data_IF_104148453909
#
_entry.id   IF_104148453909
#
_cell.length_a   1.000
_cell.length_b   1.000
_cell.length_c   1.000
_cell.angle_alpha   90.00
_cell.angle_beta   90.00
_cell.angle_gamma   90.00
#
_symmetry.space_group_name_H-M   'P 1'
#
loop_
_entity.id
_entity.type
_entity.pdbx_description
1 polymer ?
#
# COMPACT_ATOMS: atom_id res chain seq x y z
N UNK A 1 -7.98 38.12 2.02
CA UNK A 1 -8.83 37.02 2.42
C UNK A 1 -7.70 35.95 2.99
N UNK A 2 -7.05 35.46 4.03
CA UNK A 2 -6.00 34.18 4.01
C UNK A 2 -6.16 32.80 3.48
N UNK A 3 -5.53 32.32 2.84
CA UNK A 3 -5.81 31.23 1.97
C UNK A 3 -5.70 30.13 3.33
N UNK A 4 -6.67 29.39 3.66
CA UNK A 4 -6.58 28.52 4.56
C UNK A 4 -6.30 27.54 3.86
N UNK A 5 -4.76 26.57 4.33
CA UNK A 5 -4.17 25.99 4.09
C UNK A 5 -5.12 24.72 3.43
N UNK A 6 -4.73 23.75 2.14
CA UNK A 6 -5.53 22.65 2.44
C UNK A 6 -5.51 21.59 3.25
N UNK A 7 -6.50 20.73 3.78
CA UNK A 7 -6.04 19.59 4.67
C UNK A 7 -5.08 18.27 4.09
N UNK A 8 -4.35 17.85 4.44
CA UNK A 8 -3.35 16.60 3.94
C UNK A 8 -4.23 15.63 4.99
N UNK A 9 -4.50 14.49 4.83
CA UNK A 9 -4.69 13.27 5.25
C UNK A 9 -3.35 12.50 5.08
N UNK A 10 -3.80 11.49 6.85
CA UNK A 10 -2.59 10.83 6.92
C UNK A 10 -3.44 9.61 7.43
N UNK A 11 -4.20 8.73 6.30
CA UNK A 11 -4.87 7.76 6.85
C UNK A 11 -3.99 6.17 6.65
N UNK A 12 -4.31 5.39 7.45
CA UNK A 12 -3.64 4.24 7.53
C UNK A 12 -4.43 3.49 8.52
N UNK A 13 -3.75 1.66 8.82
CA UNK A 13 -4.36 1.08 9.70
C UNK A 13 -3.46 0.69 11.04
N UNK A 14 -4.07 0.48 12.15
CA UNK A 14 -3.19 0.69 13.68
C UNK A 14 -2.66 -0.74 13.66
N UNK A 15 -1.23 -1.26 13.06
CA UNK A 15 -1.14 -2.56 13.66
C UNK A 15 -0.45 -2.51 15.20
N UNK A 16 0.21 -1.55 15.86
CA UNK A 16 0.68 -1.85 17.16
C UNK A 16 -0.24 -0.50 17.77
N UNK A 17 -0.40 -0.48 19.30
CA UNK A 17 -0.97 0.82 20.05
C UNK A 17 -0.51 0.09 21.59
N UNK A 18 -0.06 1.16 21.89
CA UNK A 18 0.92 1.00 23.27
C UNK A 18 0.87 2.23 24.15
N UNK A 19 0.62 2.14 25.78
CA UNK A 19 0.81 3.21 26.49
C UNK A 19 2.01 2.99 27.51
N UNK A 20 2.64 4.48 27.57
CA UNK A 20 3.71 4.60 27.18
C UNK A 20 3.84 5.29 29.16
N UNK A 21 2.83 5.40 29.78
CA UNK A 21 2.96 5.90 30.90
C UNK A 21 2.29 7.26 31.27
N UNK A 22 3.28 8.08 31.71
CA UNK A 22 3.65 9.39 31.70
C UNK A 22 5.27 10.08 31.79
N UNK A 23 4.97 11.27 31.21
CA UNK A 23 6.42 11.58 30.93
C UNK A 23 6.97 11.96 31.88
N UNK A 24 6.43 12.16 33.31
CA UNK A 24 7.10 12.64 34.09
C UNK A 24 5.48 12.11 35.66
N UNK A 25 6.24 12.20 36.73
CA UNK A 25 4.98 11.69 37.89
C UNK A 25 4.14 12.34 38.17
N UNK A 26 4.61 14.63 37.48
CA UNK A 26 4.06 14.85 37.82
C UNK A 26 2.75 15.14 36.57
N UNK A 27 2.86 14.85 35.50
CA UNK A 27 2.10 15.26 34.25
C UNK A 27 0.76 14.78 34.44
N UNK A 28 -0.11 15.44 33.91
CA UNK A 28 -1.24 15.39 33.90
C UNK A 28 -2.11 14.52 32.48
N UNK A 29 -1.20 14.33 31.95
CA UNK A 29 -1.12 14.11 30.53
C UNK A 29 -1.05 12.51 30.26
N UNK A 30 -0.95 11.27 29.66
CA UNK A 30 -0.58 10.25 29.22
C UNK A 30 -0.23 10.13 28.08
N UNK A 31 0.94 9.24 28.00
CA UNK A 31 1.75 9.25 26.31
C UNK A 31 1.29 7.56 26.03
N UNK A 32 0.85 7.53 24.36
CA UNK A 32 0.44 6.79 23.88
C UNK A 32 1.24 6.59 22.69
N UNK A 33 1.50 5.26 22.08
CA UNK A 33 2.26 5.43 20.62
C UNK A 33 1.53 4.46 19.92
N UNK A 34 1.12 5.24 18.52
CA UNK A 34 0.85 4.09 17.86
C UNK A 34 1.79 4.19 16.57
N UNK A 35 1.67 2.50 15.97
CA UNK A 35 2.29 2.34 14.76
C UNK A 35 0.76 2.43 13.72
N UNK A 36 0.88 3.20 12.56
CA UNK A 36 0.44 3.45 11.57
C UNK A 36 1.10 2.65 10.15
N UNK A 37 0.09 1.98 9.50
CA UNK A 37 0.60 1.21 8.13
C UNK A 37 -0.77 1.17 7.77
N UNK A 38 -0.01 1.60 6.15
CA UNK A 38 -1.01 1.13 4.83
C UNK A 38 -1.85 -0.85 5.01
N UNK A 39 -2.95 -0.65 4.27
CA UNK A 39 -3.67 -1.72 4.42
C UNK A 39 -2.65 -2.66 3.47
N UNK A 40 -1.81 -2.48 2.81
CA UNK A 40 -0.69 -3.57 1.90
C UNK A 40 -0.03 -4.31 3.31
N UNK A 41 0.41 -3.66 4.56
CA UNK A 41 1.21 -4.43 5.54
C UNK A 41 0.21 -5.70 5.37
N UNK A 42 -1.07 -5.90 5.46
CA UNK A 42 -1.39 -7.02 6.12
C UNK A 42 -0.94 -8.05 5.32
N UNK A 43 -0.53 -8.05 3.85
CA UNK A 43 -0.76 -8.86 3.16
C UNK A 43 1.65 -9.66 3.53
N UNK A 44 2.12 -9.10 4.60
CA UNK A 44 2.86 -9.30 5.19
C UNK A 44 2.29 -10.39 6.35
N UNK A 45 1.61 -10.66 6.32
CA UNK A 45 0.79 -12.16 7.52
C UNK A 45 0.45 -13.20 7.39
N UNK A 46 0.48 -13.49 5.97
CA UNK A 46 0.19 -14.27 5.73
C UNK A 46 1.25 -14.97 4.34
N UNK A 47 1.33 -16.59 4.36
CA UNK A 47 2.85 -17.16 3.71
C UNK A 47 1.73 -18.36 2.90
N UNK A 48 1.64 -18.39 1.89
CA UNK A 48 0.94 -19.45 1.23
C UNK A 48 2.05 -20.17 0.07
N UNK A 49 1.79 -20.96 -0.88
CA UNK A 49 1.62 -21.91 -1.80
C UNK A 49 0.77 -21.49 -2.69
N UNK A 50 0.78 -20.98 -4.00
CA UNK A 50 -0.12 -20.96 -4.96
C UNK A 50 0.47 -21.01 -6.48
N UNK A 51 0.07 -21.26 -7.65
CA UNK A 51 0.29 -21.47 -8.63
C UNK A 51 -0.87 -20.66 -9.57
N UNK A 52 -0.09 -19.66 -10.26
CA UNK A 52 -0.76 -18.93 -11.23
C UNK A 52 -0.45 -19.16 -13.16
N UNK A 53 -1.14 -19.25 -13.41
CA UNK A 53 -1.19 -19.87 -15.17
C UNK A 53 -1.46 -19.07 -15.78
N UNK A 54 -0.83 -18.81 -17.13
CA UNK A 54 -1.39 -18.03 -18.22
C UNK A 54 -2.30 -16.64 -17.53
N UNK A 55 -1.41 -16.22 -17.22
CA UNK A 55 -1.89 -14.81 -16.27
C UNK A 55 -0.60 -13.62 -16.52
N UNK A 56 -1.23 -12.83 -16.90
CA UNK A 56 0.11 -11.33 -17.02
C UNK A 56 0.04 -11.29 -15.02
N UNK A 57 1.00 -10.41 -14.96
CA UNK A 57 1.68 -9.73 -13.76
C UNK A 57 0.53 -9.01 -12.86
N UNK A 58 -0.29 -7.95 -13.34
CA UNK A 58 -1.15 -7.50 -13.35
C UNK A 58 -2.28 -7.93 -12.54
N UNK A 59 -2.76 -9.05 -13.10
CA UNK A 59 -3.84 -10.29 -13.42
C UNK A 59 -3.38 -11.22 -11.49
N UNK A 60 -2.58 -11.37 -11.68
CA UNK A 60 -1.85 -12.03 -10.95
C UNK A 60 -1.66 -10.87 -9.16
N UNK A 61 -1.09 -9.90 -9.28
CA UNK A 61 -1.07 -9.11 -8.35
C UNK A 61 -2.65 -9.01 -7.94
N UNK A 62 -3.36 -8.37 -8.81
CA UNK A 62 -5.06 -8.13 -8.78
C UNK A 62 -5.49 -8.44 -7.59
N UNK A 63 -5.37 -10.35 -8.53
CA UNK A 63 -5.80 -12.01 -7.56
C UNK A 63 -5.77 -11.68 -6.42
N UNK A 64 -4.59 -11.47 -5.72
CA UNK A 64 -3.45 -11.59 -4.54
C UNK A 64 -4.27 -10.87 -3.81
N UNK A 65 -4.93 -9.46 -4.42
CA UNK A 65 -4.90 -8.22 -3.81
C UNK A 65 -6.55 -8.69 -3.26
N UNK A 66 -7.00 -8.95 -4.41
CA UNK A 66 -8.36 -8.94 -3.86
C UNK A 66 -9.07 -9.93 -2.53
N UNK A 67 -8.35 -10.63 -1.88
CA UNK A 67 -8.68 -11.21 -0.96
C UNK A 67 -7.97 -10.32 0.30
N UNK A 68 -7.86 -9.32 0.17
CA UNK A 68 -7.75 -8.18 1.46
C UNK A 68 -8.47 -6.88 1.51
N UNK A 69 -9.61 -7.00 -0.03
CA UNK A 69 -10.83 -5.59 0.07
C UNK A 69 -10.12 -4.43 0.56
N UNK A 70 -9.00 -3.82 -0.14
CA UNK A 70 -8.40 -2.32 0.17
C UNK A 70 -8.47 -1.97 -1.46
N UNK A 71 -8.81 -0.51 -1.27
CA UNK A 71 -8.59 0.38 -2.81
C UNK A 71 -7.00 0.27 -3.05
N UNK A 72 -7.75 -0.25 -4.28
CA UNK A 72 -6.56 -0.06 -5.51
C UNK A 72 -6.96 0.73 -6.69
N UNK A 73 -5.80 1.26 -7.65
CA UNK A 73 -5.66 2.14 -8.72
C UNK A 73 -4.71 1.95 -9.27
N UNK A 74 -5.42 1.44 -10.99
CA UNK A 74 -4.03 0.83 -11.68
C UNK A 74 -3.69 2.31 -12.63
N UNK A 75 -2.94 2.46 -12.86
CA UNK A 75 -2.15 3.76 -13.25
C UNK A 75 -1.06 3.05 -14.30
N UNK A 76 -0.96 1.39 -14.77
CA UNK A 76 -0.07 1.35 -15.77
C UNK A 76 -0.16 1.57 -17.12
N UNK A 77 0.71 2.00 -17.49
CA UNK A 77 0.68 1.91 -19.19
C UNK A 77 1.49 1.19 -20.21
N UNK A 78 2.16 0.40 -19.62
CA UNK A 78 2.50 -0.52 -20.43
C UNK A 78 1.82 -1.89 -20.17
N UNK A 79 1.98 -2.46 -21.67
CA UNK A 79 1.51 -3.98 -21.59
C UNK A 79 3.09 -5.08 -21.34
N UNK A 80 1.89 -5.58 -20.21
CA UNK A 80 2.81 -6.90 -19.75
C UNK A 80 2.63 -7.91 -20.03
N UNK A 81 3.36 -9.22 -20.15
CA UNK A 81 3.46 -10.44 -20.66
C UNK A 81 2.63 -11.10 -19.92
N UNK A 82 2.50 -12.08 -20.47
CA UNK A 82 1.48 -13.54 -20.18
C UNK A 82 3.06 -14.55 -19.29
N UNK A 83 2.33 -14.91 -18.32
CA UNK A 83 2.92 -15.82 -17.74
C UNK A 83 2.48 -16.80 -18.06
N UNK A 84 3.29 -18.02 -18.30
CA UNK A 84 2.42 -19.55 -18.88
C UNK A 84 2.79 -20.59 -17.17
N UNK A 85 3.41 -20.05 -16.68
CA UNK A 85 3.77 -20.38 -14.91
C UNK A 85 4.61 -19.38 -14.33
N UNK A 86 3.53 -19.21 -12.79
CA UNK A 86 4.33 -18.23 -11.68
C UNK A 86 4.27 -19.29 -10.64
N UNK A 87 4.77 -18.93 -9.41
CA UNK A 87 4.41 -19.78 -8.19
C UNK A 87 5.06 -18.84 -7.26
N UNK A 88 3.93 -19.00 -6.27
CA UNK A 88 4.51 -18.72 -5.04
C UNK A 88 4.27 -19.59 -4.10
N UNK A 89 5.96 -19.53 -3.58
CA UNK A 89 6.20 -20.31 -2.91
C UNK A 89 6.85 -20.48 -1.61
N UNK A 90 5.99 -20.61 -0.34
CA UNK A 90 6.64 -20.24 1.43
C UNK A 90 7.31 -19.00 1.52
N UNK A 91 6.52 -17.71 0.94
CA UNK A 91 6.74 -16.26 1.04
C UNK A 91 5.19 -15.91 1.29
N UNK A 92 5.33 -14.90 1.90
CA UNK A 92 4.50 -13.97 2.18
C UNK A 92 3.64 -13.21 0.75
N UNK A 93 2.25 -12.87 0.91
CA UNK A 93 1.64 -12.44 -0.20
C UNK A 93 2.14 -11.10 -0.54
N UNK A 94 2.99 -10.32 0.52
CA UNK A 94 3.86 -9.11 0.39
C UNK A 94 4.78 -9.04 -0.28
N UNK A 95 5.78 -10.30 0.00
CA UNK A 95 6.81 -10.31 -0.42
C UNK A 95 7.01 -11.10 -1.79
N UNK A 96 6.14 -11.72 -2.32
CA UNK A 96 5.40 -12.10 -4.07
C UNK A 96 4.93 -10.94 -4.58
N UNK A 97 4.34 -10.70 -3.98
CA UNK A 97 3.67 -9.49 -4.79
C UNK A 97 4.61 -8.27 -5.41
N UNK A 98 5.58 -8.16 -4.32
CA UNK A 98 6.62 -7.15 -4.52
C UNK A 98 7.71 -7.12 -5.48
N UNK A 99 8.55 -8.90 -5.38
CA UNK A 99 8.74 -9.35 -6.08
C UNK A 99 8.35 -9.51 -7.83
N UNK A 100 7.18 -9.33 -8.08
CA UNK A 100 6.92 -9.55 -9.14
C UNK A 100 6.56 -7.96 -9.78
N UNK A 101 6.15 -7.21 -9.01
CA UNK A 101 6.18 -5.81 -9.25
C UNK A 101 7.65 -4.86 -9.82
N UNK A 102 8.78 -5.38 -8.68
CA UNK A 102 10.32 -5.24 -8.78
C UNK A 102 10.68 -5.85 -10.43
N UNK A 103 10.27 -6.57 -10.62
CA UNK A 103 10.61 -7.41 -12.09
C UNK A 103 9.90 -6.77 -13.02
N UNK A 104 8.91 -6.58 -13.37
CA UNK A 104 8.13 -5.95 -13.89
C UNK A 104 8.28 -4.56 -14.61
N UNK A 105 8.55 -3.80 -12.94
CA UNK A 105 9.15 -2.10 -12.99
C UNK A 105 8.03 -1.77 -12.88
N UNK A 106 7.02 -2.05 -11.64
CA UNK A 106 5.77 -1.29 -11.41
C UNK A 106 6.18 -1.20 -9.67
N UNK A 107 5.84 0.00 -9.58
CA UNK A 107 6.01 0.88 -8.09
C UNK A 107 4.68 1.38 -7.86
N UNK A 108 4.48 1.56 -6.57
CA UNK A 108 3.08 2.36 -6.10
C UNK A 108 3.51 3.05 -5.08
N UNK A 109 2.57 3.81 -4.97
CA UNK A 109 2.30 4.80 -3.47
C UNK A 109 1.22 5.09 -2.88
N UNK A 110 0.94 6.26 -2.20
CA UNK A 110 -0.51 6.10 -1.35
C UNK A 110 -1.09 7.86 -1.53
N UNK A 111 -2.41 7.50 -2.30
CA UNK A 111 -3.15 8.69 -1.74
C UNK A 111 -3.79 8.26 -0.79
N UNK A 112 -3.86 9.43 0.09
CA UNK A 112 -4.82 9.65 1.90
C UNK A 112 -5.92 10.67 1.39
N UNK A 113 -7.25 9.97 1.67
CA UNK A 113 -7.93 11.15 1.82
C UNK A 113 -8.62 11.07 3.07
N UNK A 114 -9.77 11.57 3.68
CA UNK A 114 -10.33 11.46 5.25
C UNK A 114 -11.27 9.95 5.20
N UNK A 115 -10.36 8.76 6.25
CA UNK A 115 -11.01 7.81 6.31
C UNK A 115 -10.65 6.63 4.99
N UNK A 116 -9.51 6.73 4.21
CA UNK A 116 -9.58 6.13 3.36
C UNK A 116 -8.08 6.05 2.78
N UNK A 117 -7.10 5.35 2.29
CA UNK A 117 -5.88 5.54 1.44
C UNK A 117 -6.22 4.58 0.48
N UNK A 118 -5.77 4.46 -0.94
CA UNK A 118 -5.88 3.75 -1.89
C UNK A 118 -4.31 3.44 -2.40
N UNK A 119 -4.05 2.29 -2.93
CA UNK A 119 -2.41 2.04 -3.12
C UNK A 119 -2.64 2.41 -4.62
N UNK A 120 -1.76 2.94 -5.23
CA UNK A 120 -2.09 3.28 -7.10
C UNK A 120 -0.40 2.57 -7.43
N UNK A 121 -0.42 1.63 -8.43
CA UNK A 121 -0.11 0.61 -8.80
C UNK A 121 0.62 1.80 -10.31
N UNK A 122 2.06 1.86 -10.31
CA UNK A 122 2.67 2.97 -11.74
C UNK A 122 3.77 2.66 -12.50
N UNK A 123 3.69 2.45 -14.14
CA UNK A 123 5.04 2.40 -13.73
C UNK A 123 5.44 3.34 -14.99
N UNK A 124 5.34 4.60 -14.60
CA UNK A 124 5.40 5.94 -15.78
C UNK A 124 4.74 7.06 -15.38
N UNK A 125 5.82 8.23 -15.02
CA UNK A 125 5.16 9.27 -14.93
C UNK A 125 4.11 9.55 -15.08
N UNK A 126 3.44 9.55 -16.24
CA UNK A 126 2.32 9.91 -16.64
C UNK A 126 1.34 9.23 -15.58
N UNK A 127 1.52 8.51 -14.66
CA UNK A 127 0.72 7.76 -13.45
C UNK A 127 0.36 8.80 -12.80
N UNK A 128 0.74 9.88 -12.18
CA UNK A 128 1.58 10.94 -10.99
C UNK A 128 0.83 12.22 -10.83
N UNK A 129 -0.05 12.46 -10.40
CA UNK A 129 -0.80 13.62 -10.49
C UNK A 129 -0.09 14.80 -9.60
N UNK A 130 -0.35 15.87 -10.48
CA UNK A 130 0.62 17.11 -10.52
C UNK A 130 0.39 17.69 -8.82
N UNK A 131 1.91 18.35 -8.03
CA UNK A 131 2.03 18.71 -6.50
C UNK A 131 0.87 19.74 -6.67
N UNK A 132 -0.64 19.55 -5.85
CA UNK A 132 -1.45 20.77 -5.67
C UNK A 132 -0.38 21.95 -5.08
N UNK A 133 -0.28 23.56 -5.57
CA UNK A 133 0.21 24.47 -5.68
C UNK A 133 1.83 24.65 -5.93
N UNK A 134 1.85 23.79 -7.17
CA UNK A 134 3.33 23.42 -7.64
C UNK A 134 3.10 23.59 -9.43
N UNK A 135 2.41 24.41 -9.87
CA UNK A 135 2.05 24.77 -11.47
C UNK A 135 2.39 25.63 -11.91
#
# INVERSE_FOLDING_TARGET
QPQVGALRYLDGQITRFEFNGRETLTSRSYIYTATVRPSLWYLTRSVNCRIFQEKTVVEIIQEVFSAYGFPVTNRLSATYRTWGYCTQFQETDFAFVSRLMEQEGIYYYFTHQMGQHTLVLADDMSGHDALPDYA
#
